data_IF_573823788834
#
_entry.id   IF_573823788834
#
_cell.length_a   1.000
_cell.length_b   1.000
_cell.length_c   1.000
_cell.angle_alpha   90.00
_cell.angle_beta   90.00
_cell.angle_gamma   90.00
#
_symmetry.space_group_name_H-M   'P 1'
#
loop_
_entity.id
_entity.type
_entity.pdbx_description
1 polymer ?
#
# COMPACT_ATOMS: atom_id res chain seq x y z
N UNK A 1 79.84 -15.01 -8.31
CA UNK A 1 80.51 -13.36 -8.79
C UNK A 1 80.09 -13.22 -10.30
N UNK A 2 79.34 -12.03 -10.22
CA UNK A 2 78.60 -11.43 -11.63
C UNK A 2 78.56 -10.04 -11.05
N UNK A 3 79.08 -9.06 -11.65
CA UNK A 3 78.89 -7.99 -12.13
C UNK A 3 79.47 -7.59 -13.53
N UNK A 4 78.68 -7.12 -14.71
CA UNK A 4 78.04 -5.82 -13.84
C UNK A 4 76.85 -4.88 -14.89
N UNK A 5 76.50 -3.82 -14.39
CA UNK A 5 75.31 -2.89 -14.63
C UNK A 5 75.53 -2.79 -16.55
N UNK A 6 74.27 -2.34 -16.71
CA UNK A 6 73.93 -1.71 -17.93
C UNK A 6 72.52 -0.86 -17.41
N UNK A 7 72.94 0.95 -17.71
CA UNK A 7 71.88 1.56 -17.44
C UNK A 7 71.49 2.19 -19.05
N UNK A 8 70.22 2.29 -18.93
CA UNK A 8 69.97 2.92 -19.80
C UNK A 8 68.05 3.93 -19.72
N UNK A 9 68.28 4.84 -19.49
CA UNK A 9 67.29 5.65 -20.04
C UNK A 9 66.59 5.61 -20.91
N UNK A 10 64.97 5.05 -20.77
CA UNK A 10 63.93 5.95 -21.57
C UNK A 10 62.67 6.49 -20.80
N UNK A 11 62.38 7.40 -19.94
CA UNK A 11 61.10 8.14 -20.45
C UNK A 11 60.31 8.26 -21.09
N UNK A 12 58.76 7.31 -21.01
CA UNK A 12 57.60 8.05 -21.18
C UNK A 12 56.93 7.66 -20.47
N UNK A 13 55.69 8.85 -19.91
CA UNK A 13 54.60 8.60 -19.41
C UNK A 13 53.88 7.83 -18.77
N UNK A 14 53.88 7.84 -17.35
CA UNK A 14 53.07 6.98 -16.34
C UNK A 14 52.12 7.23 -16.67
N UNK A 15 50.55 6.65 -16.88
CA UNK A 15 49.39 6.68 -16.69
C UNK A 15 48.86 6.59 -15.98
N UNK A 16 49.34 7.48 -14.42
CA UNK A 16 48.40 7.22 -13.26
C UNK A 16 46.66 7.78 -13.77
N UNK A 17 45.73 6.27 -13.85
CA UNK A 17 44.48 6.55 -13.79
C UNK A 17 44.11 7.61 -12.69
N UNK A 18 44.31 9.38 -12.62
CA UNK A 18 43.63 9.81 -11.54
C UNK A 18 41.90 9.51 -11.21
N UNK A 19 41.80 8.89 -10.55
CA UNK A 19 40.18 9.27 -9.84
C UNK A 19 39.99 10.80 -10.09
N UNK A 20 39.13 11.08 -10.90
CA UNK A 20 38.63 12.88 -10.62
C UNK A 20 37.73 12.49 -9.55
N UNK A 21 37.82 13.38 -8.53
CA UNK A 21 37.27 13.47 -7.65
C UNK A 21 37.37 14.67 -7.52
N UNK A 22 36.33 15.56 -7.35
CA UNK A 22 35.22 16.88 -7.08
C UNK A 22 35.94 18.14 -7.59
N UNK A 23 34.89 18.22 -8.52
CA UNK A 23 34.39 19.52 -8.82
C UNK A 23 32.84 20.12 -9.73
N UNK A 24 32.07 19.28 -9.26
CA UNK A 24 30.28 19.43 -9.16
C UNK A 24 29.36 19.40 -8.28
N UNK A 25 28.91 20.50 -7.76
CA UNK A 25 27.87 20.44 -6.88
C UNK A 25 26.86 19.93 -6.71
N UNK A 26 26.45 19.30 -5.50
CA UNK A 26 26.11 18.35 -4.88
C UNK A 26 24.72 17.50 -5.59
N UNK A 27 23.70 16.75 -5.87
CA UNK A 27 23.02 15.97 -6.26
C UNK A 27 21.98 17.08 -7.09
N UNK A 28 21.67 17.82 -6.08
CA UNK A 28 20.50 18.97 -6.29
C UNK A 28 20.92 19.96 -7.03
N UNK A 29 22.05 19.96 -7.26
CA UNK A 29 22.93 21.38 -8.23
C UNK A 29 22.67 20.93 -9.80
N UNK A 30 23.58 19.52 -9.66
CA UNK A 30 23.47 18.53 -11.27
C UNK A 30 21.95 18.44 -11.16
N UNK A 31 20.63 18.63 -10.94
CA UNK A 31 19.67 17.94 -11.02
C UNK A 31 18.91 19.51 -11.26
N UNK A 32 19.37 20.60 -10.98
CA UNK A 32 18.78 21.80 -11.52
C UNK A 32 19.34 22.36 -12.69
N UNK A 33 20.34 22.11 -12.51
CA UNK A 33 21.12 22.29 -14.40
C UNK A 33 20.49 21.40 -15.18
N UNK A 34 20.23 20.28 -14.88
CA UNK A 34 19.74 19.46 -16.17
C UNK A 34 18.15 19.39 -16.22
N UNK A 35 17.46 20.23 -15.45
CA UNK A 35 16.13 20.53 -15.54
C UNK A 35 15.85 21.95 -16.26
N UNK A 36 16.85 22.63 -16.17
CA UNK A 36 17.00 23.51 -16.59
C UNK A 36 17.52 23.81 -18.11
N UNK A 37 18.05 22.94 -18.95
CA UNK A 37 18.69 22.52 -19.90
C UNK A 37 17.80 21.87 -20.83
N UNK A 38 17.34 20.48 -20.14
CA UNK A 38 16.32 19.69 -20.92
C UNK A 38 15.29 19.93 -21.28
N UNK A 39 14.89 21.08 -19.77
CA UNK A 39 13.02 20.92 -19.43
C UNK A 39 12.26 20.02 -19.32
N UNK A 40 13.21 18.70 -18.51
CA UNK A 40 12.49 17.53 -18.19
C UNK A 40 13.90 17.17 -17.29
N UNK A 41 13.36 16.08 -16.34
CA UNK A 41 13.82 15.26 -15.38
C UNK A 41 14.73 14.34 -16.74
N UNK A 42 15.99 14.62 -16.26
CA UNK A 42 17.11 13.02 -16.55
C UNK A 42 17.83 12.19 -15.87
N UNK A 43 19.02 11.97 -15.68
CA UNK A 43 19.17 11.04 -14.70
C UNK A 43 19.48 11.33 -13.16
N UNK A 44 19.67 12.67 -13.29
CA UNK A 44 20.44 13.55 -12.17
C UNK A 44 19.06 14.16 -11.39
N UNK A 45 17.91 14.31 -12.14
CA UNK A 45 16.28 15.02 -11.70
C UNK A 45 15.87 13.47 -10.87
N UNK A 46 16.00 11.91 -11.41
CA UNK A 46 15.54 10.88 -11.16
C UNK A 46 16.56 10.87 -9.91
N UNK A 47 17.04 10.88 -10.02
CA UNK A 47 18.53 10.37 -8.80
C UNK A 47 18.09 11.02 -6.93
N UNK A 48 17.69 12.45 -7.49
CA UNK A 48 17.30 13.33 -6.56
C UNK A 48 16.01 12.57 -5.97
N UNK A 49 15.13 13.15 -6.73
CA UNK A 49 13.87 12.21 -6.84
C UNK A 49 13.89 10.73 -5.86
N UNK A 50 14.32 9.91 -6.71
CA UNK A 50 14.79 8.68 -5.32
C UNK A 50 15.40 9.20 -4.16
N UNK A 51 16.45 9.81 -4.15
CA UNK A 51 17.03 10.54 -2.54
C UNK A 51 15.78 10.72 -1.72
N UNK A 52 14.59 11.62 -2.27
CA UNK A 52 13.84 12.06 -1.53
C UNK A 52 12.49 11.73 -0.87
N UNK A 53 12.34 10.45 -2.01
CA UNK A 53 11.41 9.69 -1.66
C UNK A 53 11.87 8.66 -0.52
N UNK A 54 13.37 7.99 -0.91
CA UNK A 54 13.75 7.23 0.19
C UNK A 54 13.87 8.13 1.65
N UNK A 55 13.96 9.43 1.55
CA UNK A 55 13.78 10.21 3.08
C UNK A 55 12.66 10.59 3.63
N UNK A 56 11.59 10.25 2.95
CA UNK A 56 10.11 10.68 3.01
C UNK A 56 9.49 9.56 3.50
N UNK A 57 9.69 8.30 2.64
CA UNK A 57 8.95 7.13 2.48
C UNK A 57 8.76 6.78 4.31
N UNK A 58 9.88 6.59 5.14
CA UNK A 58 10.21 5.47 6.04
C UNK A 58 9.29 6.30 7.23
N UNK A 59 8.47 7.57 7.13
CA UNK A 59 7.49 8.20 7.66
C UNK A 59 6.05 7.89 7.50
N UNK A 60 5.76 6.86 6.51
CA UNK A 60 4.83 6.31 5.98
C UNK A 60 4.87 4.86 6.25
N UNK A 61 5.08 3.72 6.94
CA UNK A 61 4.88 2.16 7.09
C UNK A 61 3.64 1.76 6.75
N UNK A 62 2.91 2.80 6.55
CA UNK A 62 1.06 2.04 6.17
C UNK A 62 0.99 1.65 4.78
N UNK A 63 2.19 2.62 4.02
CA UNK A 63 1.83 2.25 2.62
C UNK A 63 2.42 0.83 2.20
N UNK A 64 3.13 -0.19 2.95
CA UNK A 64 4.15 -1.53 2.78
C UNK A 64 3.13 -2.43 3.50
N UNK A 65 3.01 -3.61 3.21
CA UNK A 65 2.25 -4.79 3.40
C UNK A 65 2.43 -5.04 4.76
N UNK A 66 1.97 -5.46 6.20
CA UNK A 66 2.45 -5.97 7.07
C UNK A 66 3.76 -6.68 6.95
N UNK A 67 4.67 -6.46 8.09
CA UNK A 67 5.97 -6.89 7.60
C UNK A 67 7.05 -6.66 7.16
N UNK A 68 6.65 -6.04 5.98
CA UNK A 68 7.21 -5.57 4.77
C UNK A 68 7.91 -4.00 5.62
N UNK A 69 9.27 -4.02 4.97
CA UNK A 69 9.93 -2.72 5.48
C UNK A 69 10.69 -2.09 3.61
N UNK A 70 10.70 -0.91 3.45
CA UNK A 70 11.04 0.10 3.24
C UNK A 70 12.46 0.16 2.10
N UNK A 71 13.00 -1.22 1.29
CA UNK A 71 14.10 -1.44 0.46
C UNK A 71 14.28 -0.56 -0.34
N UNK A 72 15.22 -0.82 -1.13
CA UNK A 72 16.00 0.10 -2.23
C UNK A 72 14.32 -0.02 -3.47
N UNK A 73 14.40 -1.00 -3.84
CA UNK A 73 13.17 -1.67 -4.84
C UNK A 73 11.58 -0.78 -4.50
N UNK A 74 11.10 -1.02 -3.16
CA UNK A 74 10.13 -0.50 -2.40
C UNK A 74 10.11 1.12 -2.88
N UNK A 75 11.48 1.67 -2.54
CA UNK A 75 11.61 3.13 -2.88
C UNK A 75 11.84 3.61 -4.15
N UNK A 76 12.00 2.75 -4.61
CA UNK A 76 11.81 2.72 -6.62
C UNK A 76 11.26 2.63 -7.48
N UNK A 77 10.25 1.83 -6.62
CA UNK A 77 8.71 1.91 -7.19
C UNK A 77 7.88 2.91 -6.62
N UNK A 78 8.06 3.40 -5.71
CA UNK A 78 7.23 4.55 -4.97
C UNK A 78 7.66 5.84 -5.54
N UNK A 79 8.71 5.81 -5.97
CA UNK A 79 9.44 7.31 -7.04
C UNK A 79 8.56 7.14 -8.61
N UNK A 80 8.88 6.00 -8.70
CA UNK A 80 7.96 5.71 -10.45
C UNK A 80 6.41 5.91 -9.87
N UNK A 81 5.99 5.75 -8.96
CA UNK A 81 4.18 5.58 -9.27
C UNK A 81 4.17 7.02 -8.14
N UNK A 82 4.84 7.72 -8.36
CA UNK A 82 5.05 9.40 -7.90
C UNK A 82 5.18 10.15 -9.50
N UNK A 83 6.03 9.80 -10.46
CA UNK A 83 6.60 10.13 -11.54
C UNK A 83 5.57 9.95 -12.08
N UNK A 84 4.42 9.13 -12.39
CA UNK A 84 3.56 8.38 -13.06
C UNK A 84 2.32 9.53 -13.15
N UNK A 85 2.24 10.03 -11.59
CA UNK A 85 1.13 9.96 -11.18
C UNK A 85 1.27 12.14 -10.97
N UNK A 86 2.37 12.71 -11.14
CA UNK A 86 2.50 13.91 -10.62
C UNK A 86 3.96 14.20 -11.55
N UNK A 87 5.03 13.63 -11.69
CA UNK A 87 5.85 13.77 -13.19
C UNK A 87 5.39 15.06 -13.56
N UNK A 88 4.69 15.23 -14.87
CA UNK A 88 4.51 16.36 -15.63
C UNK A 88 3.82 17.67 -15.03
N UNK A 89 2.97 17.69 -14.27
CA UNK A 89 2.51 18.36 -13.21
C UNK A 89 3.55 19.38 -12.55
N UNK A 90 4.55 18.24 -11.59
CA UNK A 90 5.32 19.11 -10.72
C UNK A 90 6.90 19.70 -11.86
N UNK A 91 6.79 18.52 -12.92
CA UNK A 91 8.22 19.37 -13.62
C UNK A 91 8.06 20.33 -14.41
N UNK A 92 6.53 20.88 -14.91
CA UNK A 92 5.91 22.46 -15.45
C UNK A 92 5.95 23.06 -14.15
N UNK A 93 5.24 22.64 -13.06
CA UNK A 93 5.84 23.93 -11.62
C UNK A 93 7.13 24.71 -11.63
N UNK A 94 8.16 23.60 -11.41
CA UNK A 94 9.32 23.97 -11.47
C UNK A 94 10.16 24.61 -12.65
N UNK A 95 9.62 24.06 -14.00
CA UNK A 95 10.40 25.51 -15.18
C UNK A 95 9.58 26.73 -14.63
N UNK A 96 8.31 26.66 -13.93
CA UNK A 96 7.66 27.89 -14.12
C UNK A 96 8.29 28.80 -13.01
N UNK A 97 8.50 28.06 -11.53
CA UNK A 97 8.49 28.72 -10.72
C UNK A 97 9.34 28.60 -9.48
N UNK A 98 10.53 27.96 -10.23
CA UNK A 98 11.68 27.64 -9.44
C UNK A 98 12.42 28.33 -9.61
N UNK A 99 13.35 29.17 -9.07
CA UNK A 99 14.23 30.49 -8.68
C UNK A 99 15.75 29.97 -8.53
N UNK A 100 15.57 29.09 -7.62
CA UNK A 100 16.97 28.50 -7.52
C UNK A 100 17.15 26.97 -6.86
N UNK A 101 18.31 26.54 -6.86
CA UNK A 101 18.29 24.83 -6.20
C UNK A 101 17.80 24.77 -5.06
N UNK A 102 17.57 25.57 -3.70
CA UNK A 102 16.77 25.21 -2.63
C UNK A 102 15.46 24.99 -2.82
N UNK A 103 14.94 26.55 -3.80
CA UNK A 103 13.46 26.46 -3.80
C UNK A 103 13.00 24.88 -4.82
N UNK A 104 13.71 24.96 -5.51
CA UNK A 104 13.55 23.42 -5.80
C UNK A 104 13.76 22.24 -5.01
N UNK A 105 14.26 21.91 -4.38
CA UNK A 105 14.54 21.29 -3.36
C UNK A 105 13.23 20.86 -2.41
N UNK A 106 12.90 22.07 -1.83
CA UNK A 106 11.56 22.02 -0.92
C UNK A 106 10.47 21.43 -2.01
N UNK A 107 10.49 21.97 -3.32
CA UNK A 107 9.33 22.24 -4.04
C UNK A 107 8.65 20.85 -3.80
N UNK A 108 10.03 19.85 -4.45
CA UNK A 108 10.39 18.14 -5.11
C UNK A 108 9.58 17.91 -3.98
N UNK A 109 10.31 18.24 -2.35
CA UNK A 109 10.23 17.47 -1.47
C UNK A 109 8.66 17.52 -0.59
N UNK A 110 8.38 18.72 -1.07
CA UNK A 110 6.68 19.22 -0.52
C UNK A 110 5.78 17.99 -1.25
N UNK A 111 6.05 17.89 -2.37
CA UNK A 111 5.29 17.23 -3.55
C UNK A 111 5.16 15.89 -3.32
N UNK A 112 6.16 15.44 -2.87
CA UNK A 112 6.48 14.06 -2.69
C UNK A 112 5.83 13.79 -1.55
N UNK A 113 6.02 14.17 -0.14
CA UNK A 113 5.42 14.21 0.82
C UNK A 113 3.68 14.28 0.76
N UNK A 114 3.19 15.68 -0.46
CA UNK A 114 1.93 15.48 -0.38
C UNK A 114 1.22 14.24 -1.45
N UNK A 115 1.82 13.56 -1.76
CA UNK A 115 1.80 12.68 -2.71
C UNK A 115 1.73 11.29 -1.63
N UNK A 116 2.93 11.16 -0.88
CA UNK A 116 2.75 10.22 0.00
C UNK A 116 1.34 10.44 1.05
N UNK A 117 1.09 11.40 1.50
CA UNK A 117 0.15 11.77 2.21
C UNK A 117 -1.55 10.84 1.84
N UNK A 118 -1.51 11.47 0.64
CA UNK A 118 -2.62 10.97 -0.77
C UNK A 118 -2.58 9.53 -0.90
N UNK A 119 -1.57 8.88 -1.06
CA UNK A 119 -1.32 7.57 -1.06
C UNK A 119 -2.02 6.77 0.50
N UNK A 120 -1.47 7.24 1.60
CA UNK A 120 -1.66 6.48 2.88
C UNK A 120 -3.16 6.94 3.18
N UNK A 121 -3.55 7.99 2.85
CA UNK A 121 -5.09 8.35 2.53
C UNK A 121 -5.87 7.30 1.99
N UNK A 122 -5.57 6.75 0.75
CA UNK A 122 -6.49 5.84 0.17
C UNK A 122 -6.08 4.39 0.43
N UNK A 123 -5.44 3.90 1.25
CA UNK A 123 -5.51 2.37 1.99
C UNK A 123 -6.45 2.67 2.63
N UNK A 124 -6.51 0.92 2.65
CA UNK A 124 -7.83 0.52 3.85
C UNK A 124 -7.60 1.34 4.93
N UNK A 125 -6.01 1.13 5.38
CA UNK A 125 -6.28 1.78 7.20
C UNK A 125 -6.42 3.52 6.96
N UNK A 126 -5.85 3.86 6.26
CA UNK A 126 -5.95 5.49 6.50
C UNK A 126 -7.58 6.10 5.65
N UNK A 127 -8.48 5.00 5.14
CA UNK A 127 -9.87 5.19 5.07
C UNK A 127 -10.51 5.25 6.53
N UNK A 128 -10.23 4.01 6.88
CA UNK A 128 -10.85 3.78 8.25
C UNK A 128 -10.13 4.94 9.30
N UNK A 129 -8.68 5.24 9.44
CA UNK A 129 -8.39 6.25 10.14
C UNK A 129 -9.39 7.78 9.83
N UNK A 130 -9.55 8.25 8.50
CA UNK A 130 -10.21 8.96 8.21
C UNK A 130 -12.01 9.40 9.14
N UNK A 131 -12.45 7.78 8.08
CA UNK A 131 -13.76 7.62 8.67
C UNK A 131 -14.04 7.61 10.48
N UNK A 132 -12.98 7.37 10.81
CA UNK A 132 -13.08 7.79 12.44
C UNK A 132 -12.63 8.79 12.55
N UNK A 133 -12.22 9.80 12.37
CA UNK A 133 -11.62 11.38 12.61
C UNK A 133 -13.10 12.07 11.87
N UNK A 134 -13.60 11.71 11.33
CA UNK A 134 -15.11 12.80 10.62
C UNK A 134 -15.97 11.95 11.84
N UNK A 135 -16.20 11.00 11.89
CA UNK A 135 -17.75 10.48 12.94
C UNK A 135 -17.37 11.39 14.44
N UNK A 136 -15.92 11.36 14.90
CA UNK A 136 -15.34 11.95 16.32
C UNK A 136 -15.60 13.63 16.00
N UNK A 137 -15.28 13.86 14.88
CA UNK A 137 -15.82 15.32 14.70
C UNK A 137 -17.14 15.95 14.58
N UNK A 138 -18.01 14.73 13.96
CA UNK A 138 -19.57 15.12 13.88
C UNK A 138 -20.27 14.70 14.40
N UNK A 139 -19.87 14.14 16.26
CA UNK A 139 -20.63 13.86 16.87
C UNK A 139 -20.75 14.20 18.51
N UNK A 140 -21.63 14.54 18.86
CA UNK A 140 -21.29 15.73 20.13
C UNK A 140 -21.04 15.18 21.39
N UNK A 141 -21.34 13.39 21.58
CA UNK A 141 -20.62 13.14 22.41
C UNK A 141 -19.38 12.49 22.41
N UNK A 142 -18.56 12.95 21.60
CA UNK A 142 -16.78 12.93 21.64
C UNK A 142 -16.44 14.75 21.38
N UNK A 143 -15.38 14.51 22.27
CA UNK A 143 -14.38 15.84 22.28
C UNK A 143 -13.13 15.71 22.00
N UNK A 144 -12.42 16.56 21.60
CA UNK A 144 -10.91 16.51 22.13
C UNK A 144 -10.26 17.27 23.04
N UNK A 145 -9.30 16.32 23.46
CA UNK A 145 -8.81 16.92 24.67
C UNK A 145 -7.83 18.02 24.37
N UNK A 146 -8.46 19.68 25.67
CA UNK A 146 -7.53 20.43 25.00
C UNK A 146 -6.07 20.96 25.25
N UNK A 147 -5.96 21.72 24.49
CA UNK A 147 -4.33 22.00 24.57
C UNK A 147 -3.99 22.16 26.11
N UNK A 148 -2.58 21.80 26.71
CA UNK A 148 -2.63 22.01 28.22
C UNK A 148 -3.01 21.19 28.95
N UNK A 149 -3.65 19.90 28.20
CA UNK A 149 -4.29 18.60 29.43
C UNK A 149 -3.25 17.47 28.93
N UNK A 150 -3.01 16.59 29.92
CA UNK A 150 -2.67 15.22 29.73
C UNK A 150 -3.26 14.49 28.07
N UNK A 151 -2.75 14.37 27.35
CA UNK A 151 -3.42 13.96 26.24
C UNK A 151 -4.10 14.89 24.76
N UNK A 152 -3.66 16.00 25.11
CA UNK A 152 -4.00 17.16 24.51
C UNK A 152 -4.17 16.90 22.57
N UNK A 153 -5.12 17.14 22.34
CA UNK A 153 -5.34 16.36 20.86
C UNK A 153 -6.24 15.02 20.97
N UNK A 154 -5.61 14.22 21.92
CA UNK A 154 -6.59 12.71 22.02
C UNK A 154 -8.19 13.41 22.06
N UNK A 155 -8.75 11.74 21.76
CA UNK A 155 -10.09 12.10 21.74
C UNK A 155 -11.13 11.27 23.12
N UNK A 156 -11.91 11.72 23.63
CA UNK A 156 -12.47 11.09 24.67
C UNK A 156 -14.21 11.41 24.44
N UNK A 157 -14.74 10.62 25.62
CA UNK A 157 -16.43 11.20 25.60
C UNK A 157 -16.42 12.62 26.58
N UNK A 158 -17.60 13.05 25.84
CA UNK A 158 -18.04 14.83 26.31
C UNK A 158 -17.88 14.59 27.79
N UNK A 159 -17.21 15.66 28.10
CA UNK A 159 -17.07 15.51 29.85
C UNK A 159 -15.99 16.44 30.55
N UNK A 160 -15.49 16.37 31.08
CA UNK A 160 -13.88 16.53 31.95
C UNK A 160 -13.12 15.94 31.19
N UNK A 161 -11.44 16.39 31.55
CA UNK A 161 -10.76 16.37 30.60
C UNK A 161 -10.00 14.75 31.21
N UNK A 162 -10.22 13.34 30.91
CA UNK A 162 -9.46 12.51 30.81
C UNK A 162 -8.32 12.16 30.58
N UNK A 163 -7.45 11.32 31.51
CA UNK A 163 -5.78 11.30 31.73
C UNK A 163 -6.12 9.90 29.69
N UNK A 164 -4.74 10.27 29.40
CA UNK A 164 -4.22 9.39 28.79
C UNK A 164 -4.52 7.93 28.85
N UNK A 165 -5.36 7.19 27.94
CA UNK A 165 -4.95 5.39 28.52
C UNK A 165 -3.91 5.07 27.58
N UNK A 166 -2.90 4.64 28.92
CA UNK A 166 -1.49 3.46 28.88
C UNK A 166 -2.29 2.09 28.74
N UNK A 167 -3.40 1.62 29.49
CA UNK A 167 -3.30 0.52 29.09
C UNK A 167 -3.06 -0.55 27.84
N UNK A 168 -3.61 -1.96 27.77
CA UNK A 168 -3.17 -3.06 26.46
C UNK A 168 -4.90 -2.48 25.64
N UNK A 169 -4.63 -2.88 24.44
CA UNK A 169 -5.66 -2.73 23.67
C UNK A 169 -6.66 -3.98 23.62
N UNK A 170 -6.30 -5.05 23.85
CA UNK A 170 -7.58 -6.02 24.05
C UNK A 170 -9.00 -6.01 24.84
N UNK A 171 -8.74 -5.17 26.17
CA UNK A 171 -9.96 -4.62 26.57
C UNK A 171 -10.69 -4.05 25.63
N UNK A 172 -9.89 -2.92 25.32
CA UNK A 172 -10.92 -2.35 24.14
C UNK A 172 -11.47 -2.86 23.03
N UNK A 173 -11.06 -3.51 22.44
CA UNK A 173 -11.04 -4.91 21.47
C UNK A 173 -12.36 -5.58 21.98
N UNK A 174 -12.42 -5.95 23.13
CA UNK A 174 -13.77 -6.86 23.52
C UNK A 174 -15.01 -6.13 23.56
N UNK A 175 -14.50 -4.71 23.94
CA UNK A 175 -15.57 -3.46 24.26
C UNK A 175 -16.43 -3.55 23.08
N UNK A 176 -15.55 -3.30 21.52
CA UNK A 176 -15.96 -2.90 20.33
C UNK A 176 -17.26 -4.44 20.34
N UNK A 177 -16.18 -5.38 20.21
CA UNK A 177 -17.18 -6.54 19.75
C UNK A 177 -18.72 -6.68 20.66
N UNK A 178 -18.18 -6.62 21.91
CA UNK A 178 -19.59 -6.50 22.58
C UNK A 178 -20.58 -5.75 22.46
N UNK A 179 -20.38 -4.74 21.37
CA UNK A 179 -21.70 -4.25 20.47
C UNK A 179 -22.75 -4.80 19.73
N UNK A 180 -23.89 -4.82 20.39
CA UNK A 180 -24.55 -5.54 19.55
C UNK A 180 -25.08 -5.19 17.95
N UNK A 181 -25.67 -5.82 17.58
CA UNK A 181 -26.85 -5.05 16.09
C UNK A 181 -26.35 -4.19 15.13
N UNK A 182 -24.48 -4.92 14.85
CA UNK A 182 -24.01 -3.71 13.98
C UNK A 182 -24.42 -4.08 12.39
N UNK A 183 -24.97 -3.21 12.04
CA UNK A 183 -25.80 -3.37 10.80
C UNK A 183 -24.73 -3.28 9.84
N UNK A 184 -24.09 -4.04 9.07
CA UNK A 184 -23.44 -3.86 7.82
C UNK A 184 -23.92 -3.31 6.80
N UNK A 185 -23.73 -2.39 6.25
CA UNK A 185 -24.19 -1.96 4.81
C UNK A 185 -24.18 -2.36 3.86
N UNK A 186 -25.70 -2.67 2.91
CA UNK A 186 -25.53 -3.20 1.86
C UNK A 186 -24.77 -1.98 0.74
N UNK A 187 -23.91 -2.65 0.40
CA UNK A 187 -23.16 -1.59 -0.92
C UNK A 187 -22.86 -2.36 -2.09
N UNK A 188 -23.44 -1.65 -3.03
CA UNK A 188 -23.45 -2.25 -4.38
C UNK A 188 -22.72 -0.25 -5.52
N UNK A 189 -21.75 -0.28 -4.80
CA UNK A 189 -21.03 0.57 -6.15
C UNK A 189 -19.53 0.36 -5.88
N UNK A 190 -18.76 1.11 -7.17
CA UNK A 190 -17.56 1.11 -7.70
C UNK A 190 -16.18 1.64 -6.36
N UNK A 191 -16.85 1.97 -5.01
CA UNK A 191 -15.37 2.30 -4.16
C UNK A 191 -16.23 1.52 -3.06
N UNK A 192 -15.30 1.79 -2.09
CA UNK A 192 -14.74 0.61 -1.10
C UNK A 192 -16.11 0.43 -0.19
N UNK A 193 -16.26 -0.58 0.61
CA UNK A 193 -17.44 -1.17 0.87
C UNK A 193 -17.34 -0.04 2.37
N UNK A 194 -18.48 0.28 2.88
CA UNK A 194 -18.46 0.87 4.14
C UNK A 194 -18.14 -0.56 5.60
N UNK A 195 -17.12 -0.05 6.65
CA UNK A 195 -16.82 -1.09 7.40
C UNK A 195 -18.59 -1.41 8.14
N UNK A 196 -19.34 -0.48 8.20
CA UNK A 196 -21.05 -0.59 9.19
C UNK A 196 -21.65 0.69 8.89
N UNK A 197 -22.62 0.85 9.16
CA UNK A 197 -23.58 2.26 9.70
C UNK A 197 -22.82 3.15 9.98
N UNK A 198 -22.60 4.33 9.92
CA UNK A 198 -22.24 5.59 11.14
C UNK A 198 -22.77 5.45 12.18
N UNK A 199 -23.95 5.25 12.16
CA UNK A 199 -25.01 5.28 13.76
C UNK A 199 -23.93 3.98 14.06
N UNK A 200 -23.47 2.74 14.00
CA UNK A 200 -22.85 1.33 14.31
C UNK A 200 -21.64 1.75 14.79
N UNK A 201 -20.74 2.50 13.66
CA UNK A 201 -19.48 3.17 14.18
C UNK A 201 -19.35 3.90 15.72
N UNK A 202 -20.52 4.49 15.71
CA UNK A 202 -20.59 5.71 16.69
C UNK A 202 -20.98 4.92 17.84
N UNK A 203 -21.50 4.11 17.93
CA UNK A 203 -21.68 3.06 19.82
C UNK A 203 -20.36 2.39 19.48
N UNK A 204 -19.43 1.83 18.70
CA UNK A 204 -18.57 0.98 18.68
C UNK A 204 -17.57 1.91 19.48
N UNK A 205 -17.85 3.58 18.95
CA UNK A 205 -16.21 4.34 19.49
C UNK A 205 -16.73 4.70 20.93
N UNK A 206 -17.98 4.80 20.80
CA UNK A 206 -18.65 5.33 22.51
C UNK A 206 -18.40 3.99 23.10
N UNK A 207 -18.60 2.38 22.92
CA UNK A 207 -17.99 1.65 23.85
C UNK A 207 -16.78 1.21 23.99
N UNK A 208 -15.84 1.61 23.11
CA UNK A 208 -14.17 1.91 23.31
C UNK A 208 -14.20 2.79 24.37
N UNK A 209 -14.48 3.89 24.27
CA UNK A 209 -14.04 5.23 24.78
C UNK A 209 -14.55 4.99 26.26
N UNK A 210 -15.77 4.35 26.43
CA UNK A 210 -16.29 4.40 27.97
C UNK A 210 -15.61 3.19 28.35
N UNK A 211 -15.21 2.09 27.85
CA UNK A 211 -14.14 0.70 28.35
C UNK A 211 -12.62 1.77 28.71
N UNK A 212 -12.06 2.78 28.19
CA UNK A 212 -10.89 3.03 28.36
C UNK A 212 -10.94 4.23 29.27
N UNK A 213 -12.13 4.62 29.80
CA UNK A 213 -11.99 5.36 31.02
C UNK A 213 -11.10 6.71 31.12
N UNK A 214 -11.35 6.78 29.87
CA UNK A 214 -9.25 7.92 29.31
C UNK A 214 -9.74 8.30 27.98
N UNK A 215 -8.67 9.02 27.70
CA UNK A 215 -8.61 9.71 26.04
C UNK A 215 -7.25 9.14 25.35
N UNK A 216 -8.52 8.74 24.16
CA UNK A 216 -7.38 7.76 22.82
C UNK A 216 -6.71 8.31 21.88
N UNK A 217 -5.68 7.86 21.35
CA UNK A 217 -5.30 8.11 19.91
C UNK A 217 -6.13 7.82 18.95
N UNK A 218 -6.41 8.42 17.71
CA UNK A 218 -7.23 8.05 16.43
C UNK A 218 -6.11 6.85 16.23
N UNK A 219 -4.40 6.61 16.64
CA UNK A 219 -4.12 5.33 16.15
C UNK A 219 -4.52 4.28 17.10
N UNK A 220 -4.67 4.35 18.02
CA UNK A 220 -5.28 3.30 19.15
C UNK A 220 -6.96 3.01 18.99
N UNK A 221 -7.40 4.08 18.26
CA UNK A 221 -8.93 3.83 18.07
C UNK A 221 -8.68 2.62 16.81
N UNK A 222 -7.99 3.08 15.43
CA UNK A 222 -7.94 2.86 14.04
C UNK A 222 -7.22 0.74 14.67
N UNK A 223 -6.93 0.97 15.26
CA UNK A 223 -5.82 -0.39 15.61
C UNK A 223 -7.06 -1.27 16.37
N UNK A 224 -8.25 -0.74 16.76
CA UNK A 224 -9.00 -1.43 17.48
C UNK A 224 -10.43 -1.57 16.21
N UNK A 225 -10.82 -0.88 15.74
CA UNK A 225 -11.85 -1.14 14.22
C UNK A 225 -11.06 -1.96 13.66
N UNK A 226 -9.61 -2.03 13.43
CA UNK A 226 -9.06 -3.15 12.36
C UNK A 226 -9.31 -4.14 12.72
N UNK A 227 -8.87 -4.68 13.70
CA UNK A 227 -8.92 -5.94 15.03
C UNK A 227 -10.65 -6.73 14.67
N UNK A 228 -11.45 -5.72 14.72
CA UNK A 228 -13.27 -6.05 14.60
C UNK A 228 -13.00 -6.12 13.59
N UNK A 229 -12.95 -5.76 12.29
CA UNK A 229 -13.16 -5.62 11.32
C UNK A 229 -11.94 -5.94 10.20
N UNK A 230 -11.42 -7.26 10.17
CA UNK A 230 -10.02 -7.67 9.71
C UNK A 230 -10.54 -7.78 8.26
N UNK A 231 -11.29 -8.38 8.09
CA UNK A 231 -11.74 -8.19 6.83
C UNK A 231 -11.88 -6.87 5.60
N UNK A 232 -11.95 -5.75 6.29
CA UNK A 232 -11.69 -4.53 5.77
C UNK A 232 -10.62 -3.75 5.34
N UNK A 233 -9.49 -4.34 6.03
CA UNK A 233 -7.96 -4.44 5.78
C UNK A 233 -7.17 -5.50 4.70
N UNK A 234 -7.92 -7.03 5.43
CA UNK A 234 -7.39 -7.90 4.03
C UNK A 234 -7.93 -8.12 2.93
N UNK A 235 -8.53 -7.24 2.74
CA UNK A 235 -8.86 -7.01 1.19
C UNK A 235 -7.70 -6.66 -0.17
N UNK A 236 -6.14 -6.64 0.84
CA UNK A 236 -5.26 -6.34 0.21
C UNK A 236 -4.53 -7.79 -0.38
N UNK A 237 -4.49 -8.49 0.67
CA UNK A 237 -4.15 -9.71 0.91
C UNK A 237 -4.71 -10.99 1.12
N UNK A 238 -5.63 -11.71 0.06
CA UNK A 238 -6.01 -12.89 -0.02
C UNK A 238 -4.97 -13.36 -0.77
N UNK A 239 -4.03 -13.72 -0.12
CA UNK A 239 -2.32 -14.78 -0.23
C UNK A 239 -3.22 -15.84 0.71
N UNK A 240 -3.81 -17.07 -0.43
CA UNK A 240 -3.88 -18.34 0.28
C UNK A 240 -2.68 -19.18 0.40
N UNK A 241 -2.46 -19.16 1.44
CA UNK A 241 -1.58 -20.17 2.11
C UNK A 241 -1.96 -21.09 1.96
N UNK A 242 -0.75 -22.23 1.64
CA UNK A 242 -1.10 -23.69 1.09
C UNK A 242 -2.08 -24.39 2.17
N UNK A 243 -1.79 -24.04 3.46
CA UNK A 243 -2.61 -24.10 4.72
C UNK A 243 -3.94 -23.81 5.03
N UNK A 244 -4.58 -22.67 4.23
CA UNK A 244 -5.21 -22.05 4.03
C UNK A 244 -6.21 -22.83 2.93
N UNK A 245 -5.77 -23.23 2.21
CA UNK A 245 -6.10 -23.96 0.84
C UNK A 245 -6.58 -25.75 1.19
N UNK A 246 -5.64 -26.29 2.25
CA UNK A 246 -6.40 -27.82 2.33
C UNK A 246 -7.17 -27.36 3.61
N UNK A 247 -7.55 -26.62 4.51
CA UNK A 247 -8.61 -26.15 5.56
C UNK A 247 -9.57 -25.97 5.02
N UNK A 248 -9.65 -25.15 3.91
CA UNK A 248 -11.09 -25.15 3.21
C UNK A 248 -11.78 -26.10 2.16
N UNK A 249 -10.31 -26.65 1.51
CA UNK A 249 -11.10 -28.15 0.85
C UNK A 249 -11.97 -28.72 2.06
N UNK A 250 -11.08 -29.31 3.01
CA UNK A 250 -11.28 -30.20 4.24
C UNK A 250 -13.04 -29.85 4.55
N UNK A 251 -13.04 -28.67 4.92
CA UNK A 251 -14.98 -28.22 5.29
C UNK A 251 -15.52 -28.09 4.65
N UNK A 252 -15.00 -28.11 3.05
CA UNK A 252 -16.20 -28.43 1.60
C UNK A 252 -16.38 -30.28 1.70
N UNK A 253 -15.58 -30.95 2.07
CA UNK A 253 -15.64 -32.61 2.14
C UNK A 253 -16.81 -32.54 2.77
N UNK A 254 -17.04 -32.17 4.36
CA UNK A 254 -18.01 -32.40 5.02
C UNK A 254 -19.90 -31.47 4.82
N UNK A 255 -19.79 -31.29 3.54
CA UNK A 255 -20.87 -30.98 2.67
C UNK A 255 -21.38 -31.33 1.22
N UNK A 256 -21.60 -32.63 1.08
CA UNK A 256 -21.42 -32.82 -0.39
C UNK A 256 -22.67 -31.71 -1.51
N UNK A 257 -23.68 -31.67 -0.62
CA UNK A 257 -24.74 -31.63 -1.71
C UNK A 257 -23.85 -29.41 -1.96
N UNK A 258 -23.30 -28.55 -1.17
CA UNK A 258 -22.64 -27.69 -1.22
C UNK A 258 -21.01 -27.83 -2.51
N UNK A 259 -20.54 -28.72 -2.02
CA UNK A 259 -19.30 -29.28 -3.08
C UNK A 259 -20.12 -29.33 -4.33
N UNK A 260 -21.14 -29.93 -4.62
CA UNK A 260 -21.61 -30.41 -6.12
C UNK A 260 -21.89 -29.08 -6.97
N UNK A 261 -22.76 -28.38 -6.08
CA UNK A 261 -22.70 -26.42 -6.63
C UNK A 261 -21.45 -26.02 -6.93
N UNK A 262 -20.66 -25.85 -5.93
CA UNK A 262 -19.12 -25.44 -6.20
C UNK A 262 -18.58 -25.65 -7.25
N UNK A 263 -18.35 -26.76 -7.49
CA UNK A 263 -17.85 -27.28 -8.55
C UNK A 263 -18.44 -27.13 -9.82
N UNK A 264 -19.82 -27.59 -10.03
CA UNK A 264 -20.32 -26.86 -11.20
C UNK A 264 -20.43 -25.52 -11.67
N UNK A 265 -20.44 -24.72 -10.70
CA UNK A 265 -20.14 -23.08 -10.96
C UNK A 265 -18.60 -22.84 -10.91
N UNK A 266 -17.84 -23.49 -10.79
CA UNK A 266 -16.60 -23.26 -11.25
C UNK A 266 -16.08 -23.89 -12.46
N UNK A 267 -16.62 -24.27 -12.82
CA UNK A 267 -16.68 -25.43 -14.29
C UNK A 267 -17.42 -24.49 -15.10
N UNK A 268 -18.34 -23.97 -14.87
CA UNK A 268 -19.13 -22.91 -15.53
C UNK A 268 -18.18 -21.97 -16.02
N UNK A 269 -17.65 -21.09 -14.99
CA UNK A 269 -16.78 -19.93 -14.90
C UNK A 269 -15.25 -20.39 -15.91
N UNK A 270 -14.91 -21.62 -15.51
CA UNK A 270 -13.63 -22.01 -16.01
C UNK A 270 -13.80 -22.30 -17.30
N UNK A 271 -14.73 -22.79 -17.84
CA UNK A 271 -15.29 -22.71 -19.28
C UNK A 271 -15.29 -21.53 -20.45
N UNK A 272 -15.48 -20.27 -19.62
CA UNK A 272 -15.75 -19.24 -19.95
C UNK A 272 -14.19 -18.46 -20.26
N UNK A 273 -13.12 -18.67 -19.72
CA UNK A 273 -12.17 -18.01 -19.18
C UNK A 273 -11.16 -18.70 -20.67
N UNK A 274 -10.50 -17.48 -21.00
CA UNK A 274 -9.69 -17.85 -22.11
C UNK A 274 -8.21 -18.38 -21.99
N UNK A 275 -8.07 -19.56 -22.45
CA UNK A 275 -6.61 -20.37 -22.27
C UNK A 275 -5.39 -19.66 -21.48
N UNK A 276 -4.91 -17.99 -21.85
CA UNK A 276 -4.45 -17.31 -21.53
C UNK A 276 -4.57 -16.73 -19.94
N UNK A 277 -6.01 -16.64 -19.56
CA UNK A 277 -6.55 -16.58 -18.64
C UNK A 277 -6.55 -17.32 -17.65
N UNK A 278 -6.66 -18.68 -18.01
CA UNK A 278 -6.39 -19.68 -17.20
C UNK A 278 -5.18 -19.83 -16.83
N UNK A 279 -3.83 -19.90 -17.30
CA UNK A 279 -2.63 -19.70 -17.57
C UNK A 279 -2.11 -18.82 -16.59
N UNK A 280 -2.86 -17.36 -16.69
CA UNK A 280 -2.17 -16.28 -15.51
C UNK A 280 -3.38 -16.57 -13.95
N UNK A 281 -4.14 -17.25 -14.08
CA UNK A 281 -5.24 -17.37 -12.93
C UNK A 281 -4.53 -17.60 -11.33
N UNK A 282 -4.07 -18.74 -11.72
CA UNK A 282 -2.73 -19.61 -10.53
C UNK A 282 -1.46 -18.14 -10.38
N UNK A 283 -1.61 -17.15 -10.99
CA UNK A 283 -0.19 -16.35 -10.82
C UNK A 283 -0.80 -15.11 -10.85
N UNK A 284 -1.77 -14.66 -10.71
CA UNK A 284 -2.05 -13.12 -10.43
C UNK A 284 -1.35 -12.58 -9.04
N UNK A 285 -1.07 -13.15 -8.06
CA UNK A 285 -0.34 -12.45 -7.22
C UNK A 285 1.43 -12.55 -7.14
N UNK A 286 1.83 -13.04 -8.14
CA UNK A 286 3.07 -12.91 -8.66
C UNK A 286 3.54 -11.29 -9.35
N UNK A 287 4.95 -10.90 -9.05
CA UNK A 287 4.84 -9.68 -9.27
C UNK A 287 4.96 -9.66 -11.30
N UNK A 288 4.38 -8.57 -11.50
CA UNK A 288 3.74 -8.52 -13.23
C UNK A 288 4.81 -8.71 -13.93
N UNK A 289 6.36 -9.04 -13.34
CA UNK A 289 7.51 -9.27 -14.55
C UNK A 289 7.33 -11.26 -14.21
N UNK A 290 6.95 -11.66 -13.38
CA UNK A 290 6.78 -13.33 -13.58
C UNK A 290 5.56 -13.04 -14.24
N UNK A 291 4.55 -12.49 -14.41
CA UNK A 291 3.59 -12.86 -15.22
C UNK A 291 3.58 -12.62 -16.58
N UNK A 292 4.20 -11.58 -16.60
CA UNK A 292 5.02 -11.51 -18.43
C UNK A 292 5.83 -12.56 -18.84
N UNK A 293 6.52 -13.29 -18.35
CA UNK A 293 6.99 -14.27 -18.61
C UNK A 293 6.18 -15.50 -19.04
N UNK A 294 5.04 -15.60 -18.12
CA UNK A 294 4.38 -16.48 -18.33
C UNK A 294 3.35 -16.58 -19.41
N UNK A 295 2.96 -15.45 -19.83
CA UNK A 295 2.04 -14.85 -20.98
C UNK A 295 2.99 -14.88 -22.18
N UNK A 296 4.32 -14.90 -22.00
CA UNK A 296 5.31 -14.00 -23.16
C UNK A 296 4.72 -12.87 -23.77
N UNK A 297 4.42 -12.09 -22.64
CA UNK A 297 3.75 -10.62 -23.28
C UNK A 297 4.93 -9.49 -22.72
N UNK A 298 4.71 -8.19 -23.07
CA UNK A 298 5.28 -7.05 -22.64
C UNK A 298 5.24 -6.79 -21.71
N UNK A 299 5.20 -6.20 -20.15
CA UNK A 299 4.77 -5.94 -19.31
C UNK A 299 3.64 -4.87 -18.86
N UNK A 300 3.76 -3.69 -20.04
CA UNK A 300 2.50 -2.79 -19.82
C UNK A 300 1.52 -3.77 -20.94
N UNK A 301 1.14 -4.63 -21.50
CA UNK A 301 0.18 -5.57 -21.94
C UNK A 301 -0.10 -6.43 -21.00
N UNK A 302 1.02 -7.25 -19.53
CA UNK A 302 0.54 -8.31 -19.10
C UNK A 302 -0.22 -7.52 -17.83
N UNK A 303 0.24 -6.37 -17.66
CA UNK A 303 -0.76 -5.71 -16.60
C UNK A 303 -2.40 -5.38 -17.35
N UNK A 304 -2.32 -4.98 -18.29
CA UNK A 304 -3.76 -4.31 -18.76
C UNK A 304 -4.35 -5.81 -19.03
N UNK A 305 -3.72 -7.34 -18.97
CA UNK A 305 -4.58 -9.04 -19.56
C UNK A 305 -4.57 -8.94 -17.59
N UNK A 306 -4.31 -8.99 -16.72
CA UNK A 306 -3.73 -9.10 -15.41
C UNK A 306 -5.46 -8.26 -14.51
N UNK A 307 -5.45 -6.74 -15.42
CA UNK A 307 -6.47 -6.00 -14.84
C UNK A 307 -7.56 -6.69 -15.24
N UNK A 308 -7.69 -6.71 -16.82
CA UNK A 308 -9.17 -7.55 -17.38
C UNK A 308 -9.64 -8.82 -17.08
N UNK A 309 -8.75 -9.80 -16.58
CA UNK A 309 -8.89 -10.97 -15.55
C UNK A 309 -9.62 -10.95 -14.34
N UNK A 310 -8.76 -9.62 -13.71
CA UNK A 310 -9.63 -9.07 -12.24
C UNK A 310 -11.01 -8.89 -12.46
N UNK A 311 -10.96 -8.40 -13.91
CA UNK A 311 -12.45 -7.10 -13.89
C UNK A 311 -13.32 -8.51 -14.44
N UNK A 312 -12.88 -10.12 -15.52
CA UNK A 312 -13.74 -10.89 -15.40
C UNK A 312 -14.09 -12.09 -14.63
N UNK A 313 -12.92 -12.03 -13.32
CA UNK A 313 -13.59 -12.73 -12.18
C UNK A 313 -14.56 -12.04 -11.18
N UNK A 314 -14.76 -10.59 -11.56
CA UNK A 314 -15.71 -10.12 -10.82
C UNK A 314 -16.93 -10.20 -11.27
N UNK A 315 -17.14 -9.90 -12.13
CA UNK A 315 -17.98 -10.49 -12.87
C UNK A 315 -18.80 -11.97 -13.37
N UNK A 316 -17.76 -12.62 -13.22
CA UNK A 316 -18.16 -14.26 -13.42
C UNK A 316 -18.48 -15.04 -11.98
N UNK A 317 -17.75 -14.46 -11.23
CA UNK A 317 -18.24 -15.36 -9.66
C UNK A 317 -18.85 -13.85 -8.74
N UNK A 318 -20.06 -14.62 -8.70
CA UNK A 318 -21.19 -13.76 -7.86
C UNK A 318 -20.81 -13.61 -6.68
N UNK A 319 -20.56 -12.66 -5.89
CA UNK A 319 -20.61 -11.71 -4.87
C UNK A 319 -21.80 -12.82 -3.40
N UNK A 320 -21.57 -14.13 -3.44
CA UNK A 320 -22.18 -15.04 -2.11
C UNK A 320 -21.65 -15.39 -1.25
N UNK A 321 -22.44 -16.26 -0.81
CA UNK A 321 -21.68 -16.96 0.96
C UNK A 321 -20.96 -18.00 0.02
N UNK A 322 -20.64 -18.28 -0.98
CA UNK A 322 -20.05 -19.64 -1.52
C UNK A 322 -18.69 -18.96 -2.63
N UNK A 323 -18.51 -17.51 -2.97
CA UNK A 323 -17.50 -17.40 -4.00
C UNK A 323 -16.28 -17.45 -3.61
N UNK A 324 -15.49 -17.39 -2.21
CA UNK A 324 -14.41 -17.85 -1.56
C UNK A 324 -14.07 -19.67 -2.51
N UNK A 325 -14.96 -20.42 -2.06
CA UNK A 325 -15.28 -21.65 -2.34
C UNK A 325 -15.02 -21.99 -3.86
N UNK A 326 -16.31 -21.14 -5.00
CA UNK A 326 -16.25 -20.98 -6.20
C UNK A 326 -14.69 -21.05 -6.75
N UNK A 327 -13.66 -19.70 -6.32
CA UNK A 327 -12.65 -18.71 -6.76
C UNK A 327 -11.59 -20.96 -6.39
N UNK A 328 -11.79 -20.73 -5.27
CA UNK A 328 -10.86 -22.30 -4.96
C UNK A 328 -10.73 -22.99 -5.68
N UNK A 329 -11.78 -23.55 -6.16
CA UNK A 329 -12.14 -24.56 -6.72
C UNK A 329 -11.71 -24.37 -8.67
N UNK A 330 -11.76 -22.81 -8.54
CA UNK A 330 -11.41 -22.05 -10.25
C UNK A 330 -9.66 -22.24 -10.74
N UNK A 331 -9.21 -21.64 -8.63
CA UNK A 331 -7.38 -22.24 -9.25
C UNK A 331 -7.12 -23.46 -9.36
N UNK A 332 -8.26 -24.63 -8.62
CA UNK A 332 -7.61 -25.92 -8.34
C UNK A 332 -7.80 -26.45 -10.14
N UNK A 333 -9.05 -26.05 -10.87
CA UNK A 333 -9.29 -26.72 -12.32
C UNK A 333 -8.19 -25.87 -12.67
N UNK A 334 -7.31 -24.65 -12.80
CA UNK A 334 -6.58 -24.23 -13.99
C UNK A 334 -5.14 -24.60 -13.60
N UNK A 335 -5.15 -24.98 -12.01
CA UNK A 335 -3.55 -26.04 -12.21
C UNK A 335 -3.61 -26.97 -12.42
N UNK A 336 -4.56 -27.89 -12.10
CA UNK A 336 -5.03 -29.44 -13.09
C UNK A 336 -5.47 -29.49 -14.55
N UNK A 337 -5.90 -28.69 -15.04
CA UNK A 337 -5.69 -28.46 -16.37
C UNK A 337 -5.73 -26.83 -16.67
N UNK A 338 -4.30 -26.61 -17.27
CA UNK A 338 -3.85 -25.19 -17.75
C UNK A 338 -4.44 -24.80 -18.93
#
# INVERSE_FOLDING_TARGET
>A
MDQPQFAQQHSVHGVRRGVADDAGGGPIIDAYRELQELGHFGTHGLRLLLELVGQEVHRFPVLLAPGATWNSDAVADCAQEFFAAKGPAVTAALLAQVTDVASMARYLRRSVRHFLVDCARDTDLGAIRRKIEDLLSATEAFTRVPLGAPGAGWWQLAGDPLPPYGGDLQPLVAAAYAVPDVQAVRWSGPRRSPLASDASLVEILRAVLSAAAGSLEVAQLTAVLVRRFPAAVEYADASLEEQTFEAAVARLEDRPDVMLEVSDRAQEVYAQLAPAQRALLPHLDKPIGEQAQILGLGRSQTYAASGKLKAVLVELVPDDCLRAEVTLELYRLCVVNP
#
